data_IF_332838586386
#
_entry.id   IF_332838586386
#
_cell.length_a   1.000
_cell.length_b   1.000
_cell.length_c   1.000
_cell.angle_alpha   90.00
_cell.angle_beta   90.00
_cell.angle_gamma   90.00
#
_symmetry.space_group_name_H-M   'P 1'
#
loop_
_entity.id
_entity.type
_entity.pdbx_description
1 polymer ?
#
# COMPACT_ATOMS: atom_id res chain seq x y z
N UNK A 1 6.78 -59.46 -12.28
CA UNK A 1 6.27 -59.15 -10.71
C UNK A 1 6.55 -57.66 -10.16
N UNK A 2 7.28 -56.32 -11.03
CA UNK A 2 7.19 -55.80 -10.69
C UNK A 2 6.01 -54.17 -10.74
N UNK A 3 5.72 -54.50 -11.92
CA UNK A 3 4.45 -53.02 -12.48
C UNK A 3 3.01 -53.39 -11.26
N UNK A 4 3.32 -53.98 -10.27
CA UNK A 4 2.43 -53.66 -8.98
C UNK A 4 2.96 -52.48 -8.33
N UNK A 5 4.18 -52.86 -7.39
CA UNK A 5 4.92 -52.25 -6.83
C UNK A 5 4.82 -50.63 -7.14
N UNK A 6 5.24 -50.41 -8.64
CA UNK A 6 5.33 -48.68 -9.29
C UNK A 6 3.62 -48.59 -9.07
N UNK A 7 2.91 -48.86 -9.86
CA UNK A 7 1.44 -48.55 -9.28
C UNK A 7 0.75 -48.28 -7.83
N UNK A 8 1.31 -48.60 -7.54
CA UNK A 8 1.04 -48.29 -5.74
C UNK A 8 1.86 -47.08 -5.41
N UNK A 9 3.24 -47.04 -5.97
CA UNK A 9 4.39 -45.79 -5.10
C UNK A 9 3.82 -44.79 -5.89
N UNK A 10 3.05 -44.95 -7.10
CA UNK A 10 2.53 -44.12 -8.36
C UNK A 10 1.35 -42.97 -7.72
N UNK A 11 0.18 -44.06 -7.02
CA UNK A 11 -0.95 -44.14 -6.38
C UNK A 11 -0.97 -42.83 -4.90
N UNK A 12 0.63 -43.62 -4.11
CA UNK A 12 0.70 -42.78 -3.07
C UNK A 12 1.08 -41.48 -2.97
N UNK A 13 2.31 -41.36 -3.99
CA UNK A 13 2.91 -39.86 -4.39
C UNK A 13 2.02 -38.72 -5.12
N UNK A 14 0.28 -39.26 -5.65
CA UNK A 14 -0.70 -38.73 -6.27
C UNK A 14 -1.41 -38.53 -5.22
N UNK A 15 -1.56 -38.61 -4.29
CA UNK A 15 -2.53 -38.74 -2.98
C UNK A 15 -1.49 -37.79 -2.42
N UNK A 16 -0.67 -37.83 -1.86
CA UNK A 16 0.69 -36.48 -1.08
C UNK A 16 0.55 -35.80 -2.11
N UNK A 17 0.29 -35.38 -2.92
CA UNK A 17 0.70 -34.29 -4.06
C UNK A 17 -1.16 -33.32 -4.03
N UNK A 18 -1.91 -34.26 -4.16
CA UNK A 18 -3.76 -33.75 -3.51
C UNK A 18 -3.53 -33.02 -2.39
N UNK A 19 -3.07 -33.78 -1.31
CA UNK A 19 -3.11 -33.00 -0.43
C UNK A 19 -2.36 -31.57 0.21
N UNK A 20 -0.76 -31.89 -0.21
CA UNK A 20 -0.41 -30.61 -0.58
C UNK A 20 -1.23 -29.46 -1.16
N UNK A 21 -1.46 -29.75 -2.45
CA UNK A 21 -2.44 -29.10 -2.95
C UNK A 21 -3.83 -28.47 -2.28
N UNK A 22 -4.17 -29.12 -1.52
CA UNK A 22 -5.42 -28.89 -0.77
C UNK A 22 -4.75 -28.30 0.42
N UNK A 23 -4.05 -28.42 0.93
CA UNK A 23 -3.33 -27.46 2.12
C UNK A 23 -3.21 -26.03 1.64
N UNK A 24 -2.29 -26.14 0.00
CA UNK A 24 -2.09 -24.46 -0.04
C UNK A 24 -3.07 -23.95 -0.12
N UNK A 25 -4.00 -24.49 -1.21
CA UNK A 25 -5.31 -23.59 -1.36
C UNK A 25 -6.28 -23.65 -0.01
N UNK A 26 -6.20 -23.86 0.83
CA UNK A 26 -7.07 -23.75 2.18
C UNK A 26 -6.18 -22.27 3.02
N UNK A 27 -4.75 -22.46 2.91
CA UNK A 27 -3.99 -21.23 3.27
C UNK A 27 -4.54 -20.29 2.55
N UNK A 28 -4.32 -20.22 1.44
CA UNK A 28 -4.51 -18.92 0.11
C UNK A 28 -6.44 -18.30 0.92
N UNK A 29 -7.15 -19.07 0.51
CA UNK A 29 -8.14 -18.92 1.31
C UNK A 29 -8.40 -18.54 2.66
N UNK A 30 -7.57 -19.20 3.63
CA UNK A 30 -7.74 -18.28 4.91
C UNK A 30 -6.79 -17.12 5.35
N UNK A 31 -6.14 -16.85 4.31
CA UNK A 31 -5.25 -15.76 3.83
C UNK A 31 -6.12 -14.47 3.46
N UNK A 32 -6.95 -14.67 2.45
CA UNK A 32 -7.50 -13.52 1.32
C UNK A 32 -8.80 -13.58 2.65
N UNK A 33 -9.50 -14.21 3.35
CA UNK A 33 -10.59 -14.19 4.22
C UNK A 33 -10.27 -13.41 5.40
N UNK A 34 -9.03 -13.46 5.98
CA UNK A 34 -8.11 -12.69 6.59
C UNK A 34 -8.44 -11.04 6.29
N UNK A 35 -7.86 -10.86 5.42
CA UNK A 35 -7.18 -9.78 4.35
C UNK A 35 -8.78 -9.23 4.07
N UNK A 36 -10.01 -9.60 4.12
CA UNK A 36 -10.88 -9.24 3.45
C UNK A 36 -11.39 -8.64 5.13
N UNK A 37 -11.40 -9.40 6.17
CA UNK A 37 -11.81 -9.12 7.17
C UNK A 37 -11.36 -7.80 8.04
N UNK A 38 -9.63 -7.58 7.47
CA UNK A 38 -8.79 -6.70 7.96
C UNK A 38 -9.31 -5.50 7.44
N UNK A 39 -9.36 -5.31 5.95
CA UNK A 39 -9.92 -4.33 5.38
C UNK A 39 -11.38 -4.09 5.83
N UNK A 40 -12.32 -4.97 6.17
CA UNK A 40 -13.52 -4.67 6.38
C UNK A 40 -13.67 -3.36 7.81
N UNK A 41 -12.80 -4.03 8.66
CA UNK A 41 -12.72 -3.60 9.98
C UNK A 41 -11.94 -2.20 9.87
N UNK A 42 -10.55 -1.78 9.01
CA UNK A 42 -10.32 -0.69 8.82
C UNK A 42 -11.12 0.10 8.34
N UNK A 43 -11.56 0.13 7.13
CA UNK A 43 -12.84 0.75 6.87
C UNK A 43 -13.80 1.16 7.69
N UNK A 44 -14.47 0.33 8.33
CA UNK A 44 -15.52 0.99 9.58
C UNK A 44 -14.76 1.69 10.50
N UNK A 45 -13.05 1.42 10.89
CA UNK A 45 -13.03 2.72 12.01
C UNK A 45 -12.77 4.02 10.94
N UNK A 46 -12.41 3.91 9.71
CA UNK A 46 -11.87 5.58 8.86
C UNK A 46 -13.34 5.85 8.63
N UNK A 47 -14.49 5.68 8.57
CA UNK A 47 -16.51 5.97 8.94
C UNK A 47 -16.53 6.83 10.20
N UNK A 48 -15.77 6.24 11.11
CA UNK A 48 -16.10 7.19 12.48
C UNK A 48 -15.28 8.35 12.61
N UNK A 49 -14.01 8.23 11.46
CA UNK A 49 -13.64 10.15 11.49
C UNK A 49 -14.55 11.24 11.53
N UNK A 50 -14.56 12.21 11.97
CA UNK A 50 -15.45 13.24 12.35
C UNK A 50 -15.07 14.77 11.51
N UNK A 51 -13.98 14.17 11.21
CA UNK A 51 -13.10 15.76 10.27
C UNK A 51 -12.47 15.28 9.38
N UNK A 52 -12.40 16.15 8.12
CA UNK A 52 -11.32 15.40 6.92
C UNK A 52 -9.73 15.46 7.49
N UNK A 53 -9.51 16.07 8.55
CA UNK A 53 -8.53 16.32 9.33
C UNK A 53 -8.16 14.90 9.73
N UNK A 54 -9.20 14.12 10.90
CA UNK A 54 -8.88 12.83 11.17
C UNK A 54 -8.71 11.91 10.16
N UNK A 55 -9.75 11.91 9.20
CA UNK A 55 -9.67 10.53 8.42
C UNK A 55 -8.52 10.65 7.61
N UNK A 56 -7.63 11.91 7.13
CA UNK A 56 -6.13 11.95 6.84
C UNK A 56 -5.06 11.79 7.64
N UNK A 57 -5.38 11.63 9.17
CA UNK A 57 -4.35 11.54 9.92
C UNK A 57 -4.77 9.63 10.14
N UNK A 58 -5.62 9.43 10.03
CA UNK A 58 -5.86 7.62 10.29
C UNK A 58 -5.56 6.81 9.35
N UNK A 59 -6.12 7.27 7.62
CA UNK A 59 -5.84 6.55 6.84
C UNK A 59 -4.75 5.59 6.84
N UNK A 60 -2.98 6.00 6.64
CA UNK A 60 -1.65 6.19 6.89
C UNK A 60 -1.94 4.68 8.13
N UNK A 61 -2.26 4.80 9.24
CA UNK A 61 -2.51 3.72 10.32
C UNK A 61 -3.19 2.34 9.79
N UNK A 62 -4.75 2.54 9.74
CA UNK A 62 -5.53 1.94 8.95
C UNK A 62 -4.99 1.04 7.98
N UNK A 63 -4.10 1.85 7.01
CA UNK A 63 -3.05 1.27 5.80
C UNK A 63 -2.20 0.57 6.15
N UNK A 64 -1.19 0.50 7.45
CA UNK A 64 -0.18 -0.01 7.96
C UNK A 64 -0.62 -1.58 8.33
N UNK A 65 -2.33 -1.64 9.26
CA UNK A 65 -2.49 -2.86 9.21
C UNK A 65 -2.79 -3.96 8.52
N UNK A 66 -2.84 -3.41 6.77
CA UNK A 66 -2.47 -3.99 5.80
C UNK A 66 -1.34 -5.09 5.39
N UNK A 67 -0.20 -4.91 6.22
CA UNK A 67 1.48 -5.70 6.20
C UNK A 67 1.98 -4.63 5.53
N UNK A 68 1.70 -3.18 5.27
CA UNK A 68 2.13 -2.16 4.98
C UNK A 68 3.54 -1.73 5.81
N UNK A 69 4.75 -1.57 5.61
CA UNK A 69 5.51 -1.22 6.45
C UNK A 69 5.83 0.28 6.72
N UNK A 70 5.63 1.11 5.87
CA UNK A 70 4.99 2.57 5.56
C UNK A 70 4.12 2.60 4.93
N UNK A 71 3.28 3.58 5.36
CA UNK A 71 2.66 4.63 4.67
C UNK A 71 2.39 6.05 4.68
N UNK A 72 2.07 6.82 3.19
CA UNK A 72 1.86 7.77 2.68
C UNK A 72 0.53 8.26 2.69
N UNK A 73 -0.34 9.08 3.12
CA UNK A 73 -1.28 9.63 2.74
C UNK A 73 -0.99 11.66 2.22
N UNK A 74 -1.10 11.97 0.96
CA UNK A 74 -0.93 12.84 0.01
C UNK A 74 -1.74 13.49 -0.84
N UNK A 75 -1.74 14.67 -1.03
CA UNK A 75 -2.43 15.43 -2.15
C UNK A 75 -1.80 16.16 -3.24
N UNK A 76 -2.22 16.73 -3.95
CA UNK A 76 -1.98 17.32 -5.85
C UNK A 76 -2.93 18.60 -5.04
N UNK A 77 -1.55 19.49 -4.54
CA UNK A 77 -2.65 21.00 -4.94
C UNK A 77 -1.43 21.65 -5.44
N UNK A 78 -2.43 22.60 -6.98
CA UNK A 78 -1.33 23.28 -8.30
C UNK A 78 -0.77 22.62 -8.85
N UNK A 79 -0.41 20.84 -8.73
CA UNK A 79 0.36 20.01 -9.50
C UNK A 79 1.68 20.26 -9.11
N UNK A 80 1.78 20.70 -7.33
CA UNK A 80 2.39 20.30 -6.28
C UNK A 80 1.95 19.06 -5.13
N UNK A 81 3.12 18.56 -5.35
CA UNK A 81 2.65 17.23 -4.56
C UNK A 81 2.89 17.64 -3.04
N UNK A 82 1.82 17.36 -1.89
CA UNK A 82 1.86 18.04 -0.58
C UNK A 82 2.03 16.66 0.05
N UNK A 83 2.63 15.85 1.28
CA UNK A 83 3.15 14.74 2.09
C UNK A 83 1.62 15.72 3.12
N UNK A 84 0.93 14.59 3.53
CA UNK A 84 -0.17 15.10 4.63
C UNK A 84 -0.20 14.16 6.15
N UNK A 85 0.38 13.11 5.77
CA UNK A 85 0.37 12.51 7.19
C UNK A 85 0.96 11.39 6.83
N UNK A 86 1.80 10.95 7.51
CA UNK A 86 2.50 9.46 7.30
C UNK A 86 2.86 8.68 8.78
N UNK A 87 2.89 6.80 8.34
CA UNK A 87 3.05 6.14 9.03
C UNK A 87 4.40 5.43 8.73
N UNK A 88 5.14 4.52 9.81
CA UNK A 88 6.44 3.93 9.86
C UNK A 88 5.88 3.07 10.83
N UNK A 89 6.11 1.54 10.59
CA UNK A 89 6.45 0.94 11.60
C UNK A 89 7.82 0.19 12.22
N UNK A 90 8.87 0.94 12.12
CA UNK A 90 10.08 0.78 12.63
C UNK A 90 9.95 1.76 13.72
N UNK A 91 9.53 2.78 13.53
CA UNK A 91 9.65 3.66 14.71
C UNK A 91 9.20 5.69 14.42
N UNK A 92 9.18 6.03 15.37
CA UNK A 92 8.71 7.51 15.29
C UNK A 92 9.95 8.19 15.08
N UNK A 93 11.12 7.89 14.91
CA UNK A 93 12.36 8.73 14.28
C UNK A 93 12.33 8.94 12.85
N UNK A 94 12.43 7.63 12.38
CA UNK A 94 12.38 7.52 11.15
C UNK A 94 10.79 8.20 10.13
N UNK A 95 9.92 8.43 11.18
CA UNK A 95 8.56 8.81 10.78
C UNK A 95 9.13 10.52 10.60
N UNK A 96 9.73 10.71 11.54
CA UNK A 96 10.51 12.33 11.65
C UNK A 96 11.52 12.77 10.96
N UNK A 97 12.29 11.82 10.33
CA UNK A 97 13.54 12.05 9.67
C UNK A 97 12.83 12.05 8.34
N UNK A 98 11.65 11.68 7.63
CA UNK A 98 10.89 11.37 6.76
C UNK A 98 9.88 12.38 6.44
N UNK A 99 9.15 12.64 7.65
CA UNK A 99 7.96 14.04 7.83
C UNK A 99 8.62 15.07 8.40
N UNK A 100 10.01 15.47 8.46
CA UNK A 100 10.71 16.53 8.73
C UNK A 100 11.31 17.37 7.03
N UNK A 101 11.10 16.71 6.19
CA UNK A 101 10.52 17.45 4.88
C UNK A 101 10.40 18.74 4.42
N UNK A 102 10.60 19.53 5.72
CA UNK A 102 10.01 20.87 5.20
C UNK A 102 9.55 21.06 3.80
N UNK A 103 8.29 21.90 3.20
CA UNK A 103 8.20 22.17 1.59
C UNK A 103 9.26 22.67 1.05
N UNK A 104 10.19 21.96 0.38
CA UNK A 104 11.51 22.32 -0.13
C UNK A 104 10.79 22.50 -1.92
N UNK A 105 11.88 23.79 -2.49
CA UNK A 105 11.61 24.77 -3.47
C UNK A 105 11.26 23.48 -4.92
N UNK A 106 10.18 23.92 -5.94
CA UNK A 106 9.77 23.48 -6.71
C UNK A 106 10.57 22.86 -7.36
N UNK A 107 11.19 21.51 -7.56
CA UNK A 107 11.80 20.95 -9.03
C UNK A 107 11.52 19.83 -9.30
N UNK A 108 10.90 19.73 -10.64
CA UNK A 108 10.31 18.73 -11.50
C UNK A 108 9.32 17.98 -10.88
N UNK A 109 8.20 17.92 -12.22
CA UNK A 109 6.88 17.09 -12.21
C UNK A 109 6.71 15.58 -11.91
N UNK A 110 5.94 15.42 -11.04
CA UNK A 110 5.59 14.08 -11.34
C UNK A 110 5.31 13.67 -12.32
N UNK A 111 5.59 12.55 -12.72
CA UNK A 111 4.57 11.95 -13.99
C UNK A 111 3.73 11.20 -13.44
N UNK A 112 2.98 11.19 -12.34
CA UNK A 112 2.05 10.45 -11.36
C UNK A 112 1.00 12.03 -12.08
N UNK A 113 1.16 12.66 -12.21
CA UNK A 113 0.04 14.15 -12.58
C UNK A 113 -0.02 14.26 -14.01
N UNK A 114 0.63 13.45 -14.87
CA UNK A 114 0.98 13.89 -16.66
C UNK A 114 -0.54 13.26 -16.62
N UNK A 115 -0.75 12.12 -16.37
CA UNK A 115 -2.04 11.51 -16.70
C UNK A 115 -3.54 11.31 -15.76
N UNK A 116 -3.95 12.70 -15.87
CA UNK A 116 -5.26 12.47 -15.18
C UNK A 116 -6.32 11.28 -15.17
N UNK A 117 -6.81 10.62 -14.25
CA UNK A 117 -7.76 9.83 -14.82
C UNK A 117 -7.47 8.50 -14.38
N UNK A 118 -6.12 7.83 -14.23
CA UNK A 118 -6.01 6.24 -14.00
C UNK A 118 -6.45 6.14 -12.43
N UNK A 119 -8.00 6.41 -11.91
CA UNK A 119 -8.46 5.70 -10.77
C UNK A 119 -7.80 4.49 -10.74
N UNK A 120 -7.14 3.93 -10.60
CA UNK A 120 -6.60 2.53 -10.29
C UNK A 120 -5.18 2.33 -9.55
N UNK A 121 -5.23 1.66 -8.38
CA UNK A 121 -4.30 0.97 -7.76
C UNK A 121 -3.16 0.99 -8.90
N UNK A 122 -1.94 1.46 -8.56
CA UNK A 122 -0.96 0.68 -9.31
C UNK A 122 0.53 0.82 -8.42
N UNK A 123 0.78 -0.73 -8.42
CA UNK A 123 2.25 -1.15 -8.18
C UNK A 123 3.49 -0.53 -8.81
N UNK A 124 4.16 0.08 -8.10
CA UNK A 124 5.74 0.61 -8.33
C UNK A 124 6.70 0.14 -8.54
N UNK A 125 7.19 -1.05 -9.22
CA UNK A 125 8.41 -1.57 -8.44
C UNK A 125 9.52 -1.22 -9.02
N UNK A 126 10.84 -1.48 -8.40
CA UNK A 126 12.02 -0.63 -8.43
C UNK A 126 12.07 0.52 -7.95
N UNK A 127 11.24 2.02 -6.93
CA UNK A 127 10.96 3.08 -7.26
C UNK A 127 11.92 3.59 -6.82
N UNK A 128 13.43 3.16 -7.04
CA UNK A 128 14.69 3.94 -6.50
C UNK A 128 15.16 4.61 -7.56
N UNK A 129 14.68 4.19 -8.72
CA UNK A 129 15.33 3.92 -9.89
C UNK A 129 14.39 4.27 -11.43
N UNK A 130 13.18 4.24 -11.01
CA UNK A 130 12.13 4.27 -11.71
C UNK A 130 11.62 5.46 -12.35
N UNK A 131 11.77 6.17 -13.46
CA UNK A 131 11.96 7.36 -14.04
C UNK A 131 10.18 8.09 -14.19
N UNK A 132 9.35 7.64 -13.54
CA UNK A 132 8.45 8.36 -13.37
C UNK A 132 7.97 8.41 -11.69
N UNK A 133 8.75 7.99 -11.00
CA UNK A 133 9.00 8.14 -9.62
C UNK A 133 9.51 9.80 -9.09
N UNK A 134 8.77 10.37 -8.63
CA UNK A 134 9.31 11.76 -8.21
C UNK A 134 10.00 11.21 -7.38
N UNK A 135 11.48 12.04 -7.31
CA UNK A 135 12.72 11.97 -6.65
C UNK A 135 11.92 12.45 -5.10
N UNK A 136 11.28 13.22 -4.91
CA UNK A 136 10.92 13.42 -3.51
C UNK A 136 10.03 12.63 -2.92
N UNK A 137 9.28 11.66 -3.60
CA UNK A 137 8.88 10.41 -3.04
C UNK A 137 10.07 9.20 -2.75
N UNK A 138 10.51 9.55 -3.64
CA UNK A 138 12.09 8.21 -3.19
C UNK A 138 12.96 8.97 -1.92
N UNK A 139 13.27 10.00 -1.96
CA UNK A 139 13.81 10.54 -0.57
C UNK A 139 12.92 10.83 0.85
N UNK A 140 11.85 10.15 0.74
CA UNK A 140 10.78 10.05 1.66
C UNK A 140 10.91 8.87 2.15
N UNK A 141 10.02 8.03 1.05
CA UNK A 141 9.93 6.60 1.38
C UNK A 141 10.76 5.52 1.61
N UNK A 142 12.22 5.93 0.86
CA UNK A 142 13.24 5.19 0.32
C UNK A 142 12.85 3.62 0.15
N UNK A 143 11.65 3.35 -0.42
CA UNK A 143 11.23 2.21 -0.33
C UNK A 143 11.84 1.36 -2.04
N UNK A 144 12.14 0.10 -2.08
CA UNK A 144 11.94 -1.06 -3.15
C UNK A 144 10.56 -0.82 -3.48
N UNK A 145 9.77 -0.76 -3.60
CA UNK A 145 8.36 -0.61 -4.29
C UNK A 145 7.34 -0.43 -3.41
N UNK A 146 6.50 0.59 -3.93
CA UNK A 146 5.18 0.76 -3.25
C UNK A 146 4.16 0.71 -4.13
N UNK A 147 2.72 0.97 -3.49
CA UNK A 147 1.37 0.95 -4.24
C UNK A 147 0.85 2.17 -4.21
N UNK A 148 0.62 3.29 -4.84
CA UNK A 148 0.06 4.11 -5.57
C UNK A 148 -1.66 3.81 -5.19
N UNK A 149 -2.36 4.28 -4.50
CA UNK A 149 -3.81 4.24 -4.59
C UNK A 149 -4.53 6.09 -5.00
N UNK A 150 -5.50 5.86 -6.18
CA UNK A 150 -5.93 7.49 -6.30
C UNK A 150 -6.80 7.18 -4.98
N UNK A 151 -6.60 8.48 -3.98
CA UNK A 151 -8.05 8.84 -2.96
C UNK A 151 -9.01 9.45 -3.75
N UNK A 152 -10.44 9.57 -3.25
CA UNK A 152 -11.53 9.91 -3.11
C UNK A 152 -11.24 11.39 -4.08
N UNK A 153 -10.94 11.70 -5.58
CA UNK A 153 -10.73 13.05 -5.50
C UNK A 153 -12.11 14.40 -4.92
N UNK A 154 -11.69 14.95 -4.26
CA UNK A 154 -12.22 16.42 -3.96
C UNK A 154 -11.70 17.24 -4.32
N UNK A 155 -11.63 17.80 -5.70
CA UNK A 155 -11.53 18.82 -6.52
C UNK A 155 -11.89 20.09 -5.68
N UNK A 156 -11.98 20.12 -4.75
CA UNK A 156 -11.80 21.36 -3.55
C UNK A 156 -10.78 21.73 -2.68
N UNK A 157 -10.37 23.07 -3.06
CA UNK A 157 -9.55 23.64 -2.40
C UNK A 157 -9.55 23.32 -0.98
N UNK A 158 -8.49 21.94 -0.26
CA UNK A 158 -8.51 21.96 1.04
C UNK A 158 -7.75 23.14 1.38
N UNK A 159 -8.50 24.65 1.59
CA UNK A 159 -7.60 25.62 2.45
C UNK A 159 -7.91 24.88 4.21
N UNK A 160 -6.85 23.92 4.10
CA UNK A 160 -6.27 24.11 5.71
C UNK A 160 -6.03 25.28 5.92
N UNK A 161 -6.59 26.29 6.67
CA UNK A 161 -6.35 27.14 7.45
C UNK A 161 -5.48 26.68 8.94
N UNK A 162 -4.66 27.32 8.97
CA UNK A 162 -3.89 26.68 10.32
C UNK A 162 -4.08 28.35 10.72
N UNK A 163 -5.29 27.91 12.30
CA UNK A 163 -4.99 28.88 13.03
C UNK A 163 -4.09 28.79 14.11
#
# INVERSE_FOLDING_TARGET
>A
MGRTSDAERAAIALDELRRMQLATRYLDLRLRTESVHALHKSLRRLRTANTVYELVADVPHEAAKMDFDRTLFSWLDNRRWVPAAFHINSGPEEARAVGGGQSLPPDRRPAQGRDGAQRRPTIVRNALDHPRVHSRIQSVMHSHAYVAAPGPGTHRRCRLRQR
#
